data_IF_942252355984
#
_entry.id   IF_942252355984
#
_cell.length_a   1.000
_cell.length_b   1.000
_cell.length_c   1.000
_cell.angle_alpha   90.00
_cell.angle_beta   90.00
_cell.angle_gamma   90.00
#
_symmetry.space_group_name_H-M   'P 1'
#
loop_
_entity.id
_entity.type
_entity.pdbx_description
1 polymer ?
#
# COMPACT_ATOMS: atom_id res chain seq x y z
N UNK A 1 -32.99 -27.75 -75.96
CA UNK A 1 -33.97 -27.29 -75.46
C UNK A 1 -34.02 -26.66 -74.14
N UNK A 2 -33.39 -25.33 -73.99
CA UNK A 2 -33.03 -24.94 -72.26
C UNK A 2 -34.58 -24.46 -71.50
N UNK A 3 -34.67 -23.88 -70.39
CA UNK A 3 -34.18 -23.80 -69.52
C UNK A 3 -35.27 -23.85 -67.77
N UNK A 4 -34.88 -23.04 -66.55
CA UNK A 4 -35.34 -22.39 -65.87
C UNK A 4 -35.00 -22.67 -64.22
N UNK A 5 -34.42 -22.10 -63.59
CA UNK A 5 -34.97 -20.74 -63.00
C UNK A 5 -35.01 -20.36 -61.58
N UNK A 6 -34.73 -20.02 -60.33
CA UNK A 6 -34.34 -18.90 -60.24
C UNK A 6 -33.97 -18.57 -58.69
N UNK A 7 -32.48 -18.36 -58.02
CA UNK A 7 -32.42 -16.67 -58.01
C UNK A 7 -32.28 -16.62 -56.32
N UNK A 8 -31.61 -15.38 -55.64
CA UNK A 8 -31.63 -14.59 -54.48
C UNK A 8 -30.45 -14.06 -54.20
N UNK A 9 -30.60 -12.42 -54.32
CA UNK A 9 -29.56 -11.41 -54.03
C UNK A 9 -28.48 -11.61 -52.82
N UNK A 10 -27.10 -10.95 -52.90
CA UNK A 10 -26.73 -10.04 -53.47
C UNK A 10 -26.98 -8.35 -52.45
N UNK A 11 -26.01 -7.72 -52.34
CA UNK A 11 -24.68 -7.60 -52.19
C UNK A 11 -24.55 -5.61 -51.27
N UNK A 12 -23.82 -5.82 -50.18
CA UNK A 12 -23.34 -4.61 -50.07
C UNK A 12 -23.51 -3.37 -50.69
N UNK A 13 -23.49 -2.48 -48.80
CA UNK A 13 -24.15 -0.91 -49.45
C UNK A 13 -22.49 -0.20 -49.48
N UNK A 14 -22.45 0.47 -50.13
CA UNK A 14 -21.23 1.95 -49.85
C UNK A 14 -22.14 3.13 -50.53
N UNK A 15 -22.15 4.02 -49.39
CA UNK A 15 -22.60 5.52 -49.80
C UNK A 15 -21.67 6.38 -49.02
N UNK A 16 -20.91 7.03 -49.33
CA UNK A 16 -20.65 8.46 -49.82
C UNK A 16 -21.23 9.67 -49.30
N UNK A 17 -19.80 10.35 -49.11
CA UNK A 17 -19.94 11.76 -48.56
C UNK A 17 -20.59 13.03 -49.56
N UNK A 18 -21.18 13.48 -49.25
CA UNK A 18 -21.77 15.36 -49.85
C UNK A 18 -22.60 15.59 -48.30
N UNK A 19 -22.22 16.78 -47.65
CA UNK A 19 -21.51 18.13 -48.05
C UNK A 19 -22.57 19.26 -47.44
N UNK A 20 -21.77 20.32 -46.72
CA UNK A 20 -22.79 21.73 -46.57
C UNK A 20 -22.53 22.06 -44.95
N UNK A 21 -22.06 23.16 -44.96
CA UNK A 21 -22.04 23.43 -43.53
C UNK A 21 -22.96 23.92 -42.75
N UNK A 22 -23.56 23.87 -41.20
CA UNK A 22 -24.38 25.06 -40.07
C UNK A 22 -23.13 25.41 -39.55
N UNK A 23 -22.86 26.42 -38.97
CA UNK A 23 -22.51 26.92 -38.01
C UNK A 23 -23.66 26.76 -36.94
N UNK A 24 -22.65 25.68 -35.76
CA UNK A 24 -23.54 25.34 -34.42
C UNK A 24 -22.17 25.25 -34.10
N UNK A 25 -21.57 26.52 -32.85
CA UNK A 25 -20.44 25.83 -31.72
C UNK A 25 -20.69 25.44 -30.62
N UNK A 26 -20.99 23.50 -31.09
CA UNK A 26 -21.11 22.64 -30.20
C UNK A 26 -20.27 23.00 -29.02
N UNK A 27 -20.85 23.61 -27.76
CA UNK A 27 -19.75 23.50 -26.99
C UNK A 27 -19.38 22.27 -26.88
N UNK A 28 -18.33 21.96 -26.96
CA UNK A 28 -17.02 20.31 -26.22
C UNK A 28 -17.31 20.64 -25.27
N UNK A 29 -18.11 20.07 -24.19
CA UNK A 29 -18.22 19.67 -23.32
C UNK A 29 -17.37 19.14 -22.91
N UNK A 30 -15.93 19.52 -22.48
CA UNK A 30 -14.91 19.06 -21.42
C UNK A 30 -15.11 17.96 -20.43
N UNK A 31 -15.58 16.78 -20.69
CA UNK A 31 -15.26 15.79 -19.63
C UNK A 31 -14.61 15.19 -18.83
N UNK A 32 -14.47 16.46 -17.44
CA UNK A 32 -13.30 16.11 -16.75
C UNK A 32 -13.83 14.50 -16.02
N UNK A 33 -13.00 13.87 -16.80
CA UNK A 33 -13.01 12.55 -16.23
C UNK A 33 -12.56 12.51 -14.50
N UNK A 34 -13.36 12.18 -13.41
CA UNK A 34 -12.52 11.89 -12.58
C UNK A 34 -11.56 11.33 -12.52
N UNK A 35 -10.70 11.96 -11.96
CA UNK A 35 -9.56 11.16 -11.95
C UNK A 35 -9.74 10.34 -10.55
N UNK A 36 -9.93 8.56 -10.85
CA UNK A 36 -10.47 8.35 -9.35
C UNK A 36 -8.62 8.45 -9.27
N UNK A 37 -8.91 8.47 -8.06
CA UNK A 37 -7.81 8.61 -6.90
C UNK A 37 -7.40 6.86 -6.70
N UNK A 38 -5.80 7.06 -8.07
CA UNK A 38 -5.37 5.42 -7.56
C UNK A 38 -5.59 5.32 -5.74
N UNK A 39 -6.58 3.78 -5.55
CA UNK A 39 -6.35 3.50 -4.22
C UNK A 39 -4.61 3.40 -4.17
N UNK A 40 -4.55 4.16 -2.97
CA UNK A 40 -2.33 3.99 -2.68
C UNK A 40 -2.20 2.71 -2.90
N UNK A 41 -1.47 1.91 -3.72
CA UNK A 41 -0.98 0.73 -4.03
C UNK A 41 0.22 -0.04 -2.69
N UNK A 42 -1.20 -0.14 -1.88
CA UNK A 42 -0.37 -0.98 -1.24
C UNK A 42 1.09 -1.75 -1.28
N UNK A 43 2.33 -1.06 -1.11
CA UNK A 43 3.73 -1.87 -1.06
C UNK A 43 3.75 -2.81 -0.08
N UNK A 44 4.17 -3.90 -0.35
CA UNK A 44 4.21 -5.17 0.11
C UNK A 44 5.95 -5.48 0.74
N UNK A 45 5.65 -5.45 1.75
CA UNK A 45 7.16 -6.22 2.50
C UNK A 45 7.32 -7.32 2.46
N UNK A 46 8.80 -7.65 1.11
CA UNK A 46 8.78 -8.96 0.31
C UNK A 46 10.01 -9.78 1.16
N UNK A 47 10.64 -9.12 2.15
CA UNK A 47 12.11 -8.98 3.15
C UNK A 47 13.01 -9.28 2.03
N UNK A 48 14.17 -9.48 2.96
CA UNK A 48 15.79 -8.98 2.69
C UNK A 48 16.74 -8.69 3.42
N UNK A 49 17.03 -7.67 4.14
CA UNK A 49 18.37 -7.67 4.89
C UNK A 49 17.64 -7.29 6.81
N UNK A 50 16.05 -7.21 6.27
CA UNK A 50 15.33 -6.65 8.06
C UNK A 50 14.83 -5.47 8.06
N UNK A 51 15.65 -4.31 7.05
CA UNK A 51 15.52 -3.32 7.46
C UNK A 51 14.74 -1.90 6.78
N UNK A 52 13.62 -1.42 6.99
CA UNK A 52 12.30 -0.96 6.27
C UNK A 52 12.75 0.09 5.60
N UNK A 53 13.85 0.84 5.99
CA UNK A 53 14.60 1.75 4.75
C UNK A 53 14.96 1.46 3.60
N UNK A 54 15.42 0.12 3.45
CA UNK A 54 15.63 -0.67 2.25
C UNK A 54 15.22 -0.99 1.47
N UNK A 55 14.88 0.14 0.09
CA UNK A 55 14.02 0.03 -0.96
C UNK A 55 13.75 -1.34 -1.63
N UNK A 56 15.13 -2.24 -2.01
CA UNK A 56 14.63 -3.53 -2.23
C UNK A 56 14.12 -4.29 -1.59
N UNK A 57 13.75 -4.26 -0.18
CA UNK A 57 12.84 -5.18 0.31
C UNK A 57 11.52 -4.88 0.17
N UNK A 58 10.41 -4.02 -0.74
CA UNK A 58 9.60 -4.04 -0.61
C UNK A 58 9.07 -3.98 -2.44
N UNK A 59 7.94 -4.49 -2.29
CA UNK A 59 7.37 -4.52 -3.82
C UNK A 59 7.47 -3.80 -4.69
N UNK A 60 6.98 -2.63 -5.03
CA UNK A 60 7.48 -1.44 -5.78
C UNK A 60 9.03 -0.91 -6.32
N UNK A 61 10.15 -1.42 -5.37
CA UNK A 61 11.18 -1.18 -5.30
C UNK A 61 11.64 0.13 -4.67
N UNK A 62 10.71 0.63 -3.72
CA UNK A 62 10.68 1.78 -3.40
C UNK A 62 10.45 1.81 -1.84
N UNK A 63 10.56 2.74 -0.89
CA UNK A 63 10.43 2.44 0.72
C UNK A 63 9.18 3.59 0.84
N UNK A 64 8.03 2.36 1.86
CA UNK A 64 6.97 3.52 1.20
C UNK A 64 7.03 4.74 2.29
N UNK A 65 6.07 6.04 1.97
CA UNK A 65 5.96 7.17 2.96
C UNK A 65 4.66 7.75 2.79
N UNK A 66 4.42 8.70 3.21
CA UNK A 66 3.27 9.24 3.37
C UNK A 66 2.20 9.00 1.92
N UNK A 67 2.73 9.18 1.03
CA UNK A 67 1.87 8.42 -0.30
C UNK A 67 1.57 7.40 -0.60
N UNK A 68 1.99 6.77 0.21
CA UNK A 68 2.02 5.04 -0.05
C UNK A 68 1.59 4.30 1.12
N UNK A 69 0.87 3.58 1.12
CA UNK A 69 0.48 2.38 1.77
C UNK A 69 1.70 0.79 2.50
N UNK A 70 1.95 0.91 3.60
CA UNK A 70 3.08 0.36 4.03
C UNK A 70 2.39 -1.11 4.56
N UNK A 71 2.76 -2.50 3.69
CA UNK A 71 2.06 -3.61 3.97
C UNK A 71 2.98 -4.44 4.55
N UNK A 72 3.15 -5.03 5.88
CA UNK A 72 3.46 -6.11 6.24
C UNK A 72 2.76 -7.26 6.72
N UNK A 73 2.20 -7.93 5.31
CA UNK A 73 1.26 -8.95 5.50
C UNK A 73 1.64 -10.29 4.56
N UNK A 74 2.46 -9.80 4.05
CA UNK A 74 2.72 -11.27 2.94
C UNK A 74 3.93 -12.60 3.52
N UNK A 75 2.99 -13.47 2.89
CA UNK A 75 3.82 -15.07 3.30
C UNK A 75 4.50 -15.90 2.34
N UNK A 76 5.03 -17.13 2.53
CA UNK A 76 5.85 -17.34 1.37
C UNK A 76 4.40 -17.96 0.16
N UNK A 77 3.45 -18.13 0.83
CA UNK A 77 1.90 -18.11 -0.44
C UNK A 77 1.18 -17.33 -0.87
N UNK A 78 1.60 -15.99 -0.48
CA UNK A 78 1.15 -15.14 -1.00
C UNK A 78 1.86 -14.02 -2.58
N UNK A 79 1.63 -13.67 -2.87
CA UNK A 79 1.98 -12.76 -4.49
C UNK A 79 1.84 -11.37 -4.23
N UNK A 80 3.44 -10.87 -4.30
CA UNK A 80 4.61 -11.19 -4.09
C UNK A 80 4.98 -11.93 -3.50
N UNK A 81 5.58 -13.11 -2.87
CA UNK A 81 5.62 -13.88 -1.87
C UNK A 81 6.76 -12.92 -0.86
N UNK A 82 6.59 -13.44 0.98
CA UNK A 82 7.76 -12.93 1.09
C UNK A 82 8.58 -14.14 1.73
N UNK A 83 9.80 -13.89 1.90
CA UNK A 83 10.94 -14.81 2.44
C UNK A 83 10.69 -15.76 3.31
N UNK A 84 10.05 -15.86 4.26
CA UNK A 84 9.31 -16.21 5.17
C UNK A 84 7.77 -16.03 5.48
N UNK A 85 6.94 -17.28 6.64
CA UNK A 85 6.05 -16.45 6.75
C UNK A 85 5.66 -16.18 8.38
N UNK A 86 6.78 -15.95 8.70
CA UNK A 86 7.41 -14.86 10.34
C UNK A 86 8.48 -14.32 9.89
N UNK A 87 8.43 -13.02 10.17
CA UNK A 87 9.81 -12.35 9.82
C UNK A 87 9.43 -11.04 11.06
N UNK A 88 10.82 -10.23 11.40
CA UNK A 88 10.48 -9.04 11.44
C UNK A 88 11.28 -7.82 10.60
N UNK A 89 10.21 -6.67 10.84
CA UNK A 89 10.70 -5.51 9.86
C UNK A 89 11.22 -4.03 10.59
N UNK A 90 12.42 -4.49 10.72
CA UNK A 90 12.99 -3.25 11.69
C UNK A 90 13.04 -1.72 10.98
N UNK A 91 12.66 -1.02 11.90
CA UNK A 91 12.21 0.61 11.69
C UNK A 91 13.59 1.25 11.90
N UNK A 92 14.27 1.28 11.45
CA UNK A 92 15.57 1.46 11.35
C UNK A 92 16.03 3.18 11.62
N UNK A 93 15.18 3.67 10.75
CA UNK A 93 15.74 5.59 10.53
C UNK A 93 14.02 5.77 10.94
N UNK A 94 13.96 7.19 10.99
CA UNK A 94 12.51 7.97 11.23
C UNK A 94 11.61 7.77 10.09
N UNK A 95 10.04 7.58 9.92
CA UNK A 95 9.56 7.00 9.00
C UNK A 95 8.15 7.05 9.36
N UNK A 96 7.20 7.81 8.27
CA UNK A 96 6.11 7.85 8.01
C UNK A 96 5.36 7.64 6.37
N UNK A 97 4.09 6.82 6.47
CA UNK A 97 3.57 6.28 5.67
C UNK A 97 2.07 6.76 6.05
N UNK A 98 1.73 6.58 4.56
CA UNK A 98 0.31 6.92 4.64
C UNK A 98 -0.37 5.91 4.93
N UNK A 99 -0.58 5.05 5.14
CA UNK A 99 -1.29 3.87 5.96
C UNK A 99 -0.31 2.60 6.26
N UNK A 100 -0.59 1.91 7.70
CA UNK A 100 0.18 0.31 7.81
C UNK A 100 -0.93 -0.64 8.14
N UNK A 101 -0.45 -1.85 7.45
CA UNK A 101 -1.66 -3.16 7.51
C UNK A 101 -0.08 -4.21 7.61
N UNK A 102 -0.10 -4.74 9.31
CA UNK A 102 1.17 -5.42 9.75
C UNK A 102 -0.47 -6.75 10.19
N UNK A 103 0.85 -7.56 9.43
CA UNK A 103 -0.02 -9.20 10.29
C UNK A 103 -0.80 -9.54 9.01
N UNK A 104 -0.66 -10.88 8.09
CA UNK A 104 -0.87 -11.70 7.05
C UNK A 104 -1.95 -13.06 7.96
N UNK A 105 -2.14 -13.45 7.00
CA UNK A 105 -3.10 -14.22 7.36
C UNK A 105 -2.40 -15.71 8.06
N UNK A 106 -1.29 -15.78 7.42
CA UNK A 106 -0.60 -16.80 9.04
C UNK A 106 1.04 -16.57 9.21
N UNK A 107 1.47 -17.55 9.81
CA UNK A 107 2.70 -16.96 10.96
C UNK A 107 2.49 -15.85 11.31
N UNK A 108 3.68 -15.10 11.70
CA UNK A 108 3.71 -13.54 12.30
C UNK A 108 4.49 -12.51 11.93
N UNK A 109 4.02 -11.29 11.68
CA UNK A 109 4.60 -10.64 10.89
C UNK A 109 4.86 -9.14 12.52
N UNK A 110 6.15 -9.32 12.47
CA UNK A 110 6.91 -8.17 13.61
C UNK A 110 7.12 -6.62 12.82
N UNK A 111 6.65 -5.67 13.26
CA UNK A 111 7.14 -4.40 12.76
C UNK A 111 7.72 -3.97 14.25
N UNK A 112 9.09 -3.59 14.03
CA UNK A 112 10.06 -3.26 15.36
C UNK A 112 10.40 -2.20 15.17
N UNK A 113 9.80 -0.74 16.00
CA UNK A 113 10.43 0.45 16.05
C UNK A 113 11.93 0.20 16.93
N UNK A 114 12.65 0.78 16.10
CA UNK A 114 14.11 0.68 16.80
C UNK A 114 14.65 1.67 17.85
N UNK A 115 15.09 0.92 19.32
CA UNK A 115 15.74 1.68 20.18
C UNK A 115 16.61 3.32 19.71
N UNK A 116 17.50 3.19 18.93
CA UNK A 116 18.08 4.47 18.39
C UNK A 116 17.90 5.34 18.25
N UNK A 117 16.61 6.20 18.56
CA UNK A 117 15.74 7.66 18.53
C UNK A 117 15.11 7.24 16.85
N UNK A 118 14.24 6.11 16.56
CA UNK A 118 13.36 5.75 15.48
C UNK A 118 11.90 6.57 16.15
N UNK A 119 11.54 7.05 14.91
CA UNK A 119 10.12 7.40 14.76
C UNK A 119 9.17 6.43 13.85
N UNK A 120 7.63 5.71 13.79
CA UNK A 120 7.12 5.29 13.10
C UNK A 120 6.13 6.27 13.07
N UNK A 121 5.50 6.76 12.16
CA UNK A 121 4.13 7.64 11.73
C UNK A 121 3.47 7.02 11.38
N UNK A 122 2.16 7.27 11.42
CA UNK A 122 1.09 6.52 11.00
C UNK A 122 -0.39 7.51 10.59
N UNK A 123 0.22 8.21 9.32
CA UNK A 123 -0.98 9.30 8.52
C UNK A 123 -2.17 9.33 8.37
N UNK A 124 -2.96 8.24 8.12
CA UNK A 124 -4.39 7.84 8.17
C UNK A 124 -4.78 6.45 8.95
N UNK A 125 -4.50 5.69 8.42
CA UNK A 125 -5.08 4.50 8.77
C UNK A 125 -4.17 3.54 9.22
N UNK A 126 -4.01 2.75 10.46
CA UNK A 126 -3.15 1.67 10.75
C UNK A 126 -3.95 0.52 11.07
N UNK A 127 -3.49 -0.98 10.95
CA UNK A 127 -4.60 -2.03 11.25
C UNK A 127 -3.51 -3.04 11.40
N UNK A 128 -3.36 -3.14 12.84
CA UNK A 128 -2.84 -4.61 13.07
C UNK A 128 -3.71 -5.92 13.37
N UNK A 129 -3.48 -6.75 11.84
CA UNK A 129 -3.95 -7.95 12.11
C UNK A 129 -3.80 -9.09 13.34
N UNK A 130 -4.73 -10.01 13.42
CA UNK A 130 -4.23 -11.17 14.70
C UNK A 130 -2.86 -11.86 14.69
N UNK A 131 -2.16 -11.62 13.46
CA UNK A 131 -0.93 -12.30 13.23
C UNK A 131 0.31 -11.41 13.36
N UNK A 132 -0.32 -9.84 13.32
CA UNK A 132 0.47 -9.04 13.25
C UNK A 132 1.39 -8.51 14.92
N UNK A 133 2.28 -8.07 15.04
CA UNK A 133 3.19 -7.65 16.14
C UNK A 133 3.81 -6.03 16.15
N UNK A 134 3.49 -5.53 16.84
CA UNK A 134 4.18 -4.08 16.92
C UNK A 134 4.32 -4.28 18.33
N UNK A 135 6.02 -3.52 18.14
CA UNK A 135 6.87 -3.75 18.94
C UNK A 135 7.75 -1.88 19.09
N UNK A 136 7.72 -1.37 20.33
CA UNK A 136 8.07 -0.20 20.30
C UNK A 136 9.46 -0.55 21.13
N UNK A 137 10.53 -0.29 20.88
CA UNK A 137 11.42 -0.84 21.39
C UNK A 137 12.34 -1.67 21.22
N UNK A 138 13.77 -1.68 21.48
CA UNK A 138 14.71 -3.18 21.04
C UNK A 138 15.34 -3.31 22.39
N UNK A 139 16.14 -4.38 22.78
CA UNK A 139 16.94 -4.49 23.60
C UNK A 139 18.22 -4.28 23.36
N UNK A 140 18.82 -3.54 22.67
CA UNK A 140 20.50 -3.51 21.59
C UNK A 140 20.66 -2.03 22.30
N UNK A 141 19.65 -1.04 22.28
CA UNK A 141 20.19 -0.07 23.10
C UNK A 141 20.37 0.57 23.72
N UNK A 142 21.57 1.53 24.30
CA UNK A 142 22.23 1.46 25.74
C UNK A 142 21.05 3.30 26.31
N UNK A 143 21.05 4.30 25.35
CA UNK A 143 20.61 5.13 25.29
C UNK A 143 19.47 5.76 24.44
N UNK A 144 18.22 5.57 24.35
CA UNK A 144 17.74 6.13 22.89
C UNK A 144 15.64 5.80 23.16
N UNK A 145 15.17 6.66 22.51
CA UNK A 145 13.61 5.71 22.06
C UNK A 145 13.23 5.58 21.02
N UNK A 146 12.29 5.40 21.41
CA UNK A 146 11.61 4.73 19.85
C UNK A 146 10.03 4.95 20.17
N UNK A 147 9.45 5.69 19.23
CA UNK A 147 8.23 6.65 19.22
C UNK A 147 7.37 5.74 17.98
N UNK A 148 5.86 5.79 18.53
CA UNK A 148 5.10 5.34 17.83
C UNK A 148 4.12 6.53 17.86
N UNK A 149 3.97 7.20 16.66
CA UNK A 149 3.02 8.25 16.93
C UNK A 149 1.86 8.69 15.68
N UNK A 150 0.84 9.17 16.09
CA UNK A 150 0.09 9.93 14.62
C UNK A 150 0.75 10.68 13.65
N UNK A 151 0.75 10.24 12.32
CA UNK A 151 1.49 11.48 11.71
C UNK A 151 0.76 12.85 10.83
N UNK A 152 -0.82 12.51 10.91
CA UNK A 152 -2.34 13.19 10.54
C UNK A 152 -3.04 12.98 11.38
N UNK A 153 -3.74 14.52 10.99
CA UNK A 153 -4.77 15.14 12.06
C UNK A 153 -6.07 13.77 12.54
N UNK A 154 -6.15 12.63 11.32
CA UNK A 154 -7.14 12.02 11.29
C UNK A 154 -6.65 10.64 11.65
N UNK A 155 -5.44 10.71 12.57
CA UNK A 155 -4.51 8.97 12.09
C UNK A 155 -5.62 8.18 13.06
N UNK A 156 -5.91 7.03 12.72
CA UNK A 156 -6.54 5.76 13.66
C UNK A 156 -5.57 4.53 13.56
N UNK A 157 -5.66 4.13 15.14
CA UNK A 157 -4.55 2.81 14.73
C UNK A 157 -5.97 1.37 15.10
N UNK A 158 -6.25 0.80 14.84
CA UNK A 158 -6.99 -0.19 14.91
C UNK A 158 -6.16 -1.45 15.09
N UNK A 159 -6.43 -1.83 16.50
CA UNK A 159 -5.59 -3.71 17.06
C UNK A 159 -6.50 -4.59 17.00
N UNK A 160 -6.41 -5.60 16.36
CA UNK A 160 -6.43 -6.55 16.62
C UNK A 160 -5.09 -7.86 16.82
N UNK A 161 -4.30 -7.32 16.68
CA UNK A 161 -2.69 -8.21 17.14
C UNK A 161 -2.16 -7.81 18.51
N UNK A 162 -0.91 -7.97 18.47
CA UNK A 162 -0.55 -7.42 19.32
C UNK A 162 -0.06 -6.04 19.41
N UNK A 163 0.23 -5.21 20.60
CA UNK A 163 1.60 -3.87 20.69
C UNK A 163 1.95 -4.04 21.84
N UNK A 164 3.77 -4.14 22.07
CA UNK A 164 4.14 -4.18 22.91
C UNK A 164 5.31 -3.10 23.08
N UNK A 165 5.85 -2.85 24.11
CA UNK A 165 7.27 -2.20 24.25
C UNK A 165 8.24 -3.09 24.63
N UNK A 166 9.28 -3.15 24.26
CA UNK A 166 10.62 -3.88 24.59
C UNK A 166 11.21 -3.07 25.79
N UNK A 167 11.78 -3.95 26.80
CA UNK A 167 12.29 -2.77 27.79
C UNK A 167 13.77 -3.21 27.16
N UNK A 168 14.67 -1.93 26.34
CA UNK A 168 16.45 -2.07 26.28
C UNK A 168 17.07 -1.25 27.53
N UNK A 169 18.30 -1.15 27.16
CA UNK A 169 19.09 -0.50 27.86
C UNK A 169 18.99 0.44 28.61
N UNK A 170 18.00 1.38 27.84
CA UNK A 170 18.10 3.34 28.63
C UNK A 170 16.65 3.48 27.96
N UNK A 171 16.41 4.40 28.18
CA UNK A 171 15.38 5.62 27.56
C UNK A 171 13.93 5.36 27.59
N UNK A 172 12.94 6.43 27.26
CA UNK A 172 11.83 6.19 27.38
C UNK A 172 11.27 5.43 26.03
N UNK A 173 10.21 4.72 27.07
CA UNK A 173 9.29 4.02 25.53
C UNK A 173 7.95 4.64 25.49
N UNK A 174 7.61 5.33 24.31
CA UNK A 174 6.16 6.32 24.46
C UNK A 174 5.20 5.20 23.19
N UNK A 175 4.00 5.09 23.79
CA UNK A 175 3.07 4.83 22.88
C UNK A 175 1.95 6.12 22.90
N UNK A 176 2.33 7.14 21.68
CA UNK A 176 1.32 7.85 21.63
C UNK A 176 0.26 8.26 20.76
N UNK A 177 -1.22 7.14 21.49
CA UNK A 177 -2.29 7.86 20.39
C UNK A 177 -3.14 8.61 20.90
N UNK A 178 -3.13 9.88 20.08
CA UNK A 178 -4.10 10.80 19.98
C UNK A 178 -4.97 10.37 19.48
N UNK A 179 -5.98 9.82 20.81
CA UNK A 179 -7.57 9.58 20.13
C UNK A 179 -8.28 10.43 19.89
#
# INVERSE_FOLDING_TARGET
MPPGGKAGRRRWIRAAVLGGAIVGVAAVGLLAIPRATEAATCDYWIGGNGNFSTASNWSTGAVPNTAADACITQTTSSTPPAAADTYTVLVDSNVAVGTLNLGGASGTQTLQVAGNSSQFLINTIGTINSNGVLLVGDNNVLNGYSLLAAGGSSSLLTNSGLIRTVQGGGGTRLIRINL
#
